data_IF_695876288135
#
_entry.id   IF_695876288135
#
_cell.length_a   1.000
_cell.length_b   1.000
_cell.length_c   1.000
_cell.angle_alpha   90.00
_cell.angle_beta   90.00
_cell.angle_gamma   90.00
#
_symmetry.space_group_name_H-M   'P 1'
#
loop_
_entity.id
_entity.type
_entity.pdbx_description
1 polymer ?
#
# COMPACT_ATOMS: atom_id res chain seq x y z
N UNK A 1 -2.10 12.83 -2.75
CA UNK A 1 -1.89 11.54 -3.59
C UNK A 1 -3.09 10.01 -3.08
N UNK A 2 -3.14 9.97 -4.06
CA UNK A 2 -4.09 8.57 -3.27
C UNK A 2 -4.19 7.19 -4.11
N UNK A 3 -3.62 5.93 -3.57
CA UNK A 3 -3.38 4.57 -3.54
C UNK A 3 -4.58 3.79 -5.00
N UNK A 4 -4.37 3.58 -5.66
CA UNK A 4 -5.31 2.92 -6.72
C UNK A 4 -5.25 1.59 -6.20
N UNK A 5 -6.94 1.17 -5.20
CA UNK A 5 -6.88 0.17 -4.81
C UNK A 5 -6.81 -1.07 -6.11
N UNK A 6 -7.37 -0.88 -7.41
CA UNK A 6 -6.80 -1.76 -8.15
C UNK A 6 -5.46 -2.38 -8.37
N UNK A 7 -4.90 -1.22 -8.70
CA UNK A 7 -3.20 -1.36 -8.82
C UNK A 7 -2.90 -2.41 -7.28
N UNK A 8 -3.06 -1.44 -6.26
CA UNK A 8 -2.71 -2.19 -5.24
C UNK A 8 -2.70 -3.92 -5.08
N UNK A 9 -3.87 -4.13 -5.14
CA UNK A 9 -4.67 -5.26 -5.42
C UNK A 9 -4.16 -6.47 -5.98
N UNK A 10 -3.50 -5.60 -7.56
CA UNK A 10 -2.98 -6.64 -8.24
C UNK A 10 -1.29 -6.81 -7.91
N UNK A 11 -1.11 -5.56 -7.08
CA UNK A 11 0.70 -6.11 -6.70
C UNK A 11 0.69 -7.26 -5.96
N UNK A 12 -0.22 -6.78 -4.98
CA UNK A 12 -0.20 -7.78 -3.51
C UNK A 12 -1.09 -9.03 -3.75
N UNK A 13 -1.08 -9.33 -5.25
CA UNK A 13 -1.94 -10.78 -5.79
C UNK A 13 -0.53 -11.47 -6.12
N UNK A 14 -0.02 -10.34 -6.96
CA UNK A 14 1.41 -11.17 -7.60
C UNK A 14 2.31 -11.40 -6.62
N UNK A 15 2.83 -10.63 -5.62
CA UNK A 15 4.09 -11.30 -4.68
C UNK A 15 3.05 -11.80 -3.72
N UNK A 16 1.66 -12.71 -3.77
CA UNK A 16 1.14 -13.50 -2.38
C UNK A 16 1.38 -12.97 -1.47
N UNK A 17 1.16 -11.53 -1.22
CA UNK A 17 1.31 -11.23 0.05
C UNK A 17 -0.27 -10.77 0.54
N UNK A 18 -0.72 -11.00 2.22
CA UNK A 18 -1.57 -10.60 2.88
C UNK A 18 -1.82 -9.26 2.72
N UNK A 19 -2.76 -8.25 3.28
CA UNK A 19 -2.92 -6.96 3.86
C UNK A 19 -2.39 -6.94 5.07
N UNK A 20 -2.58 -7.56 6.13
CA UNK A 20 -1.89 -7.80 7.47
C UNK A 20 0.02 -8.06 7.05
N UNK A 21 0.30 -9.00 6.75
CA UNK A 21 1.31 -8.84 5.99
C UNK A 21 2.02 -7.75 5.60
N UNK A 22 1.89 -6.86 4.63
CA UNK A 22 2.01 -5.70 4.19
C UNK A 22 2.38 -4.41 5.01
N UNK A 23 0.99 -4.62 5.79
CA UNK A 23 1.30 -3.43 7.08
C UNK A 23 2.63 -3.92 8.01
N UNK A 24 2.91 -4.90 8.39
CA UNK A 24 3.49 -5.11 8.87
C UNK A 24 5.25 -5.03 8.42
N UNK A 25 5.33 -5.56 7.23
CA UNK A 25 6.45 -5.36 6.17
C UNK A 25 6.61 -3.93 5.95
N UNK A 26 5.59 -3.10 5.87
CA UNK A 26 5.59 -1.40 5.70
C UNK A 26 5.75 -1.00 7.35
N UNK A 27 5.38 -1.75 7.91
CA UNK A 27 5.97 -0.98 9.57
C UNK A 27 4.67 0.65 9.93
N UNK A 28 3.66 -0.28 9.32
CA UNK A 28 2.59 1.10 9.85
C UNK A 28 1.24 0.27 10.49
N UNK A 29 0.72 0.73 10.96
CA UNK A 29 -0.82 -0.35 11.88
C UNK A 29 -1.58 -0.33 10.92
N UNK A 30 -2.39 -1.56 10.96
CA UNK A 30 -3.43 -2.12 9.86
C UNK A 30 -4.16 -0.93 9.85
N UNK A 31 -4.78 -0.54 10.47
CA UNK A 31 -6.26 0.85 10.65
C UNK A 31 -5.44 1.83 9.50
N UNK A 32 -4.04 2.39 9.46
CA UNK A 32 -3.47 2.69 8.16
C UNK A 32 -3.44 2.26 7.31
N UNK A 33 -3.13 1.05 7.01
CA UNK A 33 -2.85 0.65 5.77
C UNK A 33 -4.64 0.48 4.87
N UNK A 34 -5.45 0.29 6.06
CA UNK A 34 -6.34 0.08 5.42
C UNK A 34 -7.10 1.16 4.62
N UNK A 35 -7.12 2.59 5.71
CA UNK A 35 -7.12 3.46 5.01
C UNK A 35 -6.82 4.10 3.42
N UNK A 36 -5.16 3.70 3.33
CA UNK A 36 -4.42 4.12 1.93
C UNK A 36 -5.34 3.16 1.00
N UNK A 37 -5.36 1.83 1.73
CA UNK A 37 -6.46 0.83 0.78
C UNK A 37 -7.29 1.48 0.15
N UNK A 38 -8.04 1.92 0.67
CA UNK A 38 -9.10 2.58 0.31
C UNK A 38 -9.61 3.44 0.16
N UNK A 39 -8.09 4.08 -0.20
CA UNK A 39 -8.03 5.43 -0.98
C UNK A 39 -8.36 6.79 -0.39
N UNK A 40 -8.73 6.88 0.43
CA UNK A 40 -8.09 7.85 1.83
C UNK A 40 -7.07 8.62 1.88
N UNK A 41 -7.27 9.56 2.05
CA UNK A 41 -6.22 10.54 1.94
C UNK A 41 -5.08 10.36 3.45
N UNK A 42 -4.38 10.10 2.86
CA UNK A 42 -2.65 9.77 3.88
C UNK A 42 -1.57 10.11 3.96
N UNK A 43 -0.85 9.87 4.43
CA UNK A 43 0.33 10.79 4.38
C UNK A 43 1.34 10.39 3.37
N UNK A 44 2.04 11.43 2.92
CA UNK A 44 3.06 10.56 1.82
C UNK A 44 4.24 9.70 1.84
N UNK A 45 4.15 9.64 3.02
CA UNK A 45 5.47 8.72 3.93
C UNK A 45 5.09 7.26 3.79
N UNK A 46 3.53 7.48 4.22
CA UNK A 46 2.85 6.37 4.40
C UNK A 46 2.89 5.14 2.76
N UNK A 47 2.62 6.00 1.99
CA UNK A 47 2.46 5.50 0.72
C UNK A 47 3.92 5.04 0.15
N UNK A 48 4.82 6.10 0.52
CA UNK A 48 6.12 5.54 0.38
C UNK A 48 6.62 4.30 1.03
N UNK A 49 6.04 3.94 2.29
CA UNK A 49 6.51 2.75 2.89
C UNK A 49 5.97 1.38 2.16
N UNK A 50 4.57 1.39 1.83
CA UNK A 50 3.71 0.72 1.41
C UNK A 50 4.34 0.02 -0.08
N UNK A 51 4.91 1.16 -0.88
CA UNK A 51 5.06 0.64 -1.82
C UNK A 51 6.55 0.50 -2.39
N UNK A 52 7.42 1.14 -0.63
CA UNK A 52 8.64 0.30 -0.30
C UNK A 52 8.75 -1.42 0.01
N UNK A 53 7.45 -1.38 0.75
CA UNK A 53 7.43 -2.79 1.30
C UNK A 53 7.06 -3.78 0.07
N UNK A 54 6.64 -3.08 -0.57
CA UNK A 54 6.05 -4.16 -2.16
C UNK A 54 7.57 -4.41 -3.00
N UNK A 55 8.22 -3.38 -2.84
CA UNK A 55 9.26 -3.77 -3.69
C UNK A 55 9.06 -2.84 -5.25
N UNK A 56 8.15 -1.54 -5.18
CA UNK A 56 7.98 -1.46 -6.59
C UNK A 56 7.58 0.67 -6.13
N UNK A 57 7.72 0.98 -7.53
CA UNK A 57 7.86 2.70 -7.28
C UNK A 57 6.39 2.83 -6.46
N UNK A 58 6.41 3.95 -6.08
CA UNK A 58 4.96 4.88 -5.63
C UNK A 58 3.94 5.19 -7.07
N UNK A 59 4.34 5.83 -8.31
CA UNK A 59 3.32 5.27 -9.18
C UNK A 59 2.79 4.63 -9.80
N UNK A 60 3.21 3.09 -9.47
CA UNK A 60 3.20 1.74 -9.55
C UNK A 60 1.45 1.25 -8.95
N UNK A 61 1.01 2.26 -7.87
CA UNK A 61 0.13 1.55 -6.63
C UNK A 61 -0.77 3.42 -6.28
N UNK A 62 -0.15 4.37 -7.19
CA UNK A 62 -1.70 5.56 -7.09
C UNK A 62 -1.98 5.84 -8.63
N UNK A 63 -3.16 6.56 -7.84
CA UNK A 63 -3.80 7.08 -9.60
C UNK A 63 -3.00 7.90 -10.24
#
# INVERSE_FOLDING_TARGET
MVINKTKLEFTMAELLINPKELAEKAQISYPAFKRAWEGQGVKIATIGKIAKALGVAVQDIIE
#
